data_IF_525221450114
#
_entry.id   IF_525221450114
#
_cell.length_a   1.000
_cell.length_b   1.000
_cell.length_c   1.000
_cell.angle_alpha   90.00
_cell.angle_beta   90.00
_cell.angle_gamma   90.00
#
_symmetry.space_group_name_H-M   'P 1'
#
loop_
_entity.id
_entity.type
_entity.pdbx_description
1 polymer ?
#
# COMPACT_ATOMS: atom_id res chain seq x y z
N UNK A 1 -46.27 22.13 3.54
CA UNK A 1 -45.03 22.35 4.79
C UNK A 1 -44.37 21.39 4.58
N UNK A 2 -43.42 20.35 3.94
CA UNK A 2 -43.33 19.71 3.98
C UNK A 2 -41.62 19.40 3.70
N UNK A 3 -41.00 20.25 2.37
CA UNK A 3 -40.24 19.88 1.61
C UNK A 3 -38.85 20.85 2.46
N UNK A 4 -38.80 21.66 3.43
CA UNK A 4 -37.98 22.51 4.29
C UNK A 4 -37.00 21.46 5.55
N UNK A 5 -36.76 20.22 5.64
CA UNK A 5 -36.06 19.48 6.09
C UNK A 5 -35.53 18.45 5.33
N UNK A 6 -35.62 17.72 4.27
CA UNK A 6 -35.04 17.15 3.36
C UNK A 6 -33.56 17.48 3.15
N UNK A 7 -33.36 18.33 2.47
CA UNK A 7 -31.73 19.77 2.89
C UNK A 7 -30.95 19.28 3.72
N UNK A 8 -31.30 19.38 5.01
CA UNK A 8 -30.33 19.13 6.27
C UNK A 8 -29.88 17.41 6.22
N UNK A 9 -30.36 16.66 6.12
CA UNK A 9 -30.09 15.00 6.38
C UNK A 9 -29.25 14.43 5.26
N UNK A 10 -29.36 14.86 3.98
CA UNK A 10 -28.75 14.87 2.66
C UNK A 10 -27.00 15.57 3.03
N UNK A 11 -27.19 16.57 3.71
CA UNK A 11 -25.90 17.10 4.01
C UNK A 11 -24.67 16.82 5.27
N UNK A 12 -25.89 15.69 6.24
CA UNK A 12 -24.64 14.79 7.34
C UNK A 12 -24.47 13.65 6.78
N UNK A 13 -24.96 13.27 5.77
CA UNK A 13 -24.64 11.76 5.31
C UNK A 13 -23.42 12.01 4.31
N UNK A 14 -23.25 13.06 4.05
CA UNK A 14 -22.19 13.50 2.93
C UNK A 14 -20.37 13.53 3.97
N UNK A 15 -20.74 13.86 4.59
CA UNK A 15 -19.23 14.59 5.48
C UNK A 15 -19.14 13.17 6.47
N UNK A 16 -20.02 12.28 6.49
CA UNK A 16 -19.41 10.93 6.84
C UNK A 16 -18.81 10.42 5.85
N UNK A 17 -18.97 10.28 4.73
CA UNK A 17 -18.13 9.79 3.91
C UNK A 17 -16.75 9.74 3.49
N UNK A 18 -16.65 11.21 3.97
CA UNK A 18 -14.89 11.70 3.58
C UNK A 18 -14.11 11.13 4.25
N UNK A 19 -14.70 10.42 5.91
CA UNK A 19 -13.90 10.75 7.14
C UNK A 19 -13.70 8.96 6.91
N UNK A 20 -14.14 8.07 6.15
CA UNK A 20 -14.38 6.88 6.25
C UNK A 20 -13.17 6.94 4.95
N UNK A 21 -12.94 7.61 4.23
CA UNK A 21 -12.26 7.22 2.88
C UNK A 21 -10.30 7.69 3.33
N UNK A 22 -10.36 8.24 4.36
CA UNK A 22 -9.20 8.96 4.93
C UNK A 22 -8.28 8.36 5.65
N UNK A 23 -8.68 6.84 6.13
CA UNK A 23 -8.53 5.92 6.92
C UNK A 23 -7.89 4.92 5.95
N UNK A 24 -8.65 4.52 5.28
CA UNK A 24 -8.21 3.16 4.23
C UNK A 24 -7.29 3.92 3.44
N UNK A 25 -7.01 5.03 2.90
CA UNK A 25 -5.45 5.81 2.15
C UNK A 25 -4.39 5.53 3.42
N UNK A 26 -5.12 5.99 4.60
CA UNK A 26 -3.66 5.94 5.37
C UNK A 26 -2.89 4.61 5.53
N UNK A 27 -3.51 3.36 5.62
CA UNK A 27 -3.77 2.33 6.02
C UNK A 27 -3.46 1.93 4.21
N UNK A 28 -3.49 1.90 3.64
CA UNK A 28 -2.71 1.94 2.09
C UNK A 28 -1.68 2.63 1.27
N UNK A 29 -1.60 3.64 1.73
CA UNK A 29 -0.44 4.48 2.22
C UNK A 29 0.87 3.39 3.03
N UNK A 30 0.50 3.08 4.17
CA UNK A 30 1.80 2.38 5.03
C UNK A 30 1.58 1.01 4.34
N UNK A 31 0.67 0.67 3.64
CA UNK A 31 0.95 -0.86 3.19
C UNK A 31 1.83 -0.58 2.20
N UNK A 32 1.88 0.15 1.37
CA UNK A 32 2.64 0.78 0.06
C UNK A 32 3.55 1.01 0.61
N UNK A 33 3.97 1.67 1.34
CA UNK A 33 5.16 2.44 1.59
C UNK A 33 6.24 0.87 2.32
N UNK A 34 5.87 0.05 3.14
CA UNK A 34 6.30 -1.33 3.44
C UNK A 34 6.49 -2.04 2.36
N UNK A 35 5.69 -2.29 1.29
CA UNK A 35 5.61 -3.15 0.32
C UNK A 35 7.11 -2.64 -0.56
N UNK A 36 6.89 -1.22 -0.98
CA UNK A 36 8.30 -0.55 -1.90
C UNK A 36 9.52 -0.92 -1.28
N UNK A 37 9.70 -0.97 0.59
CA UNK A 37 10.86 -0.77 0.88
C UNK A 37 11.41 -2.03 1.08
N UNK A 38 10.69 -3.08 1.51
CA UNK A 38 10.68 -4.61 2.07
C UNK A 38 10.91 -5.47 0.62
N UNK A 39 10.45 -4.94 -0.63
CA UNK A 39 10.17 -6.17 -1.75
C UNK A 39 11.99 -6.12 -2.43
N UNK A 40 12.61 -4.81 -2.45
CA UNK A 40 13.88 -5.44 -2.60
C UNK A 40 14.86 -6.19 -2.35
N UNK A 41 14.80 -6.43 -1.06
CA UNK A 41 15.35 -7.70 -0.45
C UNK A 41 14.93 -9.15 -0.51
N UNK A 42 14.42 -9.10 -1.56
CA UNK A 42 13.67 -10.56 -2.24
C UNK A 42 14.31 -10.79 -4.08
N UNK A 43 14.90 -9.85 -4.38
CA UNK A 43 15.76 -9.91 -5.28
C UNK A 43 16.62 -8.62 -5.09
N UNK A 44 18.02 -8.83 -4.72
CA UNK A 44 18.80 -8.39 -5.06
C UNK A 44 19.18 -7.53 -6.49
N UNK A 45 19.45 -8.22 -7.19
CA UNK A 45 19.30 -7.77 -8.60
C UNK A 45 18.43 -7.13 -9.59
N UNK A 46 16.99 -7.02 -9.02
CA UNK A 46 15.99 -6.29 -9.69
C UNK A 46 16.27 -4.97 -8.74
N UNK A 47 16.75 -5.14 -7.31
CA UNK A 47 16.80 -3.72 -6.69
C UNK A 47 18.00 -2.53 -7.19
N UNK A 48 19.19 -3.49 -7.54
CA UNK A 48 20.25 -2.63 -8.48
C UNK A 48 19.32 -2.37 -9.72
N UNK A 49 18.39 -3.09 -10.45
CA UNK A 49 18.16 -2.90 -11.60
C UNK A 49 16.98 -1.16 -12.00
N UNK A 50 16.84 -1.38 -10.70
CA UNK A 50 15.55 -0.11 -10.12
C UNK A 50 16.14 1.18 -9.71
N UNK A 51 17.41 1.02 -9.58
CA UNK A 51 18.50 2.02 -9.34
C UNK A 51 18.75 1.66 -7.41
N UNK A 52 18.24 0.91 -6.78
CA UNK A 52 18.26 0.72 -5.29
C UNK A 52 19.63 -0.05 -5.25
N UNK A 53 20.36 0.50 -4.50
CA UNK A 53 21.73 0.36 -4.60
C UNK A 53 22.27 -0.41 -3.28
N UNK A 54 21.02 -0.55 -2.10
CA UNK A 54 21.18 -1.03 -0.64
C UNK A 54 21.49 -2.78 -1.01
N UNK A 55 21.57 -3.39 -2.15
CA UNK A 55 22.41 -4.64 -1.64
C UNK A 55 23.05 -5.12 -3.03
N UNK A 56 23.66 -3.96 -3.79
CA UNK A 56 24.19 -4.00 -4.86
C UNK A 56 25.82 -5.25 -4.65
N UNK A 57 26.02 -6.31 -3.25
CA UNK A 57 26.86 -6.88 -2.88
C UNK A 57 26.16 -8.36 -2.47
N UNK A 58 24.88 -8.27 -3.21
CA UNK A 58 24.17 -9.76 -3.06
C UNK A 58 23.81 -9.80 -4.38
N UNK A 59 23.61 -11.45 -4.13
CA UNK A 59 22.95 -11.86 -5.90
C UNK A 59 21.23 -12.63 -5.30
N UNK A 60 20.50 -12.87 -5.90
CA UNK A 60 19.31 -13.34 -6.02
C UNK A 60 19.61 -15.05 -5.01
N UNK A 61 19.13 -15.46 -4.32
CA UNK A 61 19.07 -16.81 -4.20
C UNK A 61 17.86 -17.77 -4.86
N UNK A 62 18.44 -18.41 -5.46
CA UNK A 62 17.40 -19.32 -6.59
C UNK A 62 17.31 -20.70 -6.38
N UNK A 63 18.03 -21.07 -4.97
CA UNK A 63 17.92 -22.56 -4.35
C UNK A 63 16.22 -23.14 -4.11
N UNK A 64 16.37 -24.72 -4.32
CA UNK A 64 15.03 -24.82 -4.18
C UNK A 64 14.80 -24.67 -3.08
N UNK A 65 15.20 -24.43 -1.71
CA UNK A 65 14.37 -24.33 -0.47
C UNK A 65 14.18 -22.47 -0.27
N UNK A 66 14.95 -21.94 -1.16
CA UNK A 66 13.69 -20.39 -1.23
C UNK A 66 13.21 -20.01 -2.15
N UNK A 67 12.79 -20.93 -3.24
CA UNK A 67 12.01 -20.83 -3.38
C UNK A 67 10.46 -21.42 -3.25
N UNK A 68 11.04 -22.89 -2.41
CA UNK A 68 9.44 -23.01 -1.55
C UNK A 68 9.20 -22.18 -0.85
N UNK A 69 9.99 -21.30 -0.15
CA UNK A 69 9.75 -20.76 0.87
C UNK A 69 8.95 -19.25 0.30
N UNK A 70 9.05 -18.96 -0.77
CA UNK A 70 8.20 -17.86 -1.42
C UNK A 70 6.77 -18.23 -1.92
N UNK A 71 6.25 -19.67 -1.88
CA UNK A 71 5.31 -20.15 -2.78
C UNK A 71 4.66 -20.18 -1.79
#
# INVERSE_FOLDING_TARGET
MKKRYFVPICALFFCMHAAADSHFDEEWEALAANFVNEMPALSPVGATQLGDHRFDGQLDDISALARADRA
#
